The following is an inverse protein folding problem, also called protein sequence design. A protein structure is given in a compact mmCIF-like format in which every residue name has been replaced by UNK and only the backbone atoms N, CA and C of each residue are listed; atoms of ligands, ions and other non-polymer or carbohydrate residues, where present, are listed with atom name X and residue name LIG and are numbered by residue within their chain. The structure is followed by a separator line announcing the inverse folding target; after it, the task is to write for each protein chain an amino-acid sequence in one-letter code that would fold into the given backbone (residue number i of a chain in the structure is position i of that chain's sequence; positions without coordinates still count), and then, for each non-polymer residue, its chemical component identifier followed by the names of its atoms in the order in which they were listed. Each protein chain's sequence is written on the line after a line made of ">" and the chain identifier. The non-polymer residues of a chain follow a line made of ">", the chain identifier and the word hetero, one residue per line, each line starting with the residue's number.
data_IF_691407676530
#
_entry.id   IF_691407676530
#
_cell.length_a   1.000
_cell.length_b   1.000
_cell.length_c   1.000
_cell.angle_alpha   90.00
_cell.angle_beta   90.00
_cell.angle_gamma   90.00
#
_symmetry.space_group_name_H-M   'P 1'
#
loop_
_entity.id
_entity.type
_entity.pdbx_description
1 polymer ?
#
# COMPACT_ATOMS: atom_id res chain seq x y z
N UNK A 1 19.49 -17.57 -10.80
CA UNK A 1 18.46 -16.09 -10.73
C UNK A 1 18.73 -15.44 -8.83
N UNK A 2 19.06 -14.71 -8.87
CA UNK A 2 18.80 -14.56 -7.67
C UNK A 2 17.97 -14.28 -6.67
N UNK A 3 17.52 -14.54 -5.22
CA UNK A 3 16.82 -15.01 -4.75
C UNK A 3 16.66 -14.19 -3.10
N UNK A 4 15.83 -13.81 -2.75
CA UNK A 4 15.54 -13.24 -1.28
C UNK A 4 15.11 -14.30 -0.40
N UNK A 5 15.69 -14.48 0.82
CA UNK A 5 14.92 -15.90 1.80
C UNK A 5 14.32 -15.24 3.13
N UNK A 6 13.99 -15.35 3.77
CA UNK A 6 13.53 -14.94 5.54
C UNK A 6 14.08 -16.53 5.62
N UNK A 7 14.97 -16.74 6.48
CA UNK A 7 15.17 -17.73 7.32
C UNK A 7 15.11 -17.55 8.79
N UNK A 8 14.63 -18.69 9.28
CA UNK A 8 14.36 -18.93 11.12
C UNK A 8 15.36 -18.35 11.63
N UNK A 9 14.94 -17.77 12.86
CA UNK A 9 13.60 -17.32 13.14
C UNK A 9 12.65 -16.22 12.60
N UNK A 10 13.49 -15.58 11.99
CA UNK A 10 13.70 -14.27 11.25
C UNK A 10 14.16 -13.26 11.70
N UNK A 11 13.88 -12.24 11.43
CA UNK A 11 15.30 -10.55 11.44
C UNK A 11 16.08 -10.49 10.62
N UNK A 12 16.01 -9.07 10.37
CA UNK A 12 16.79 -9.02 9.07
C UNK A 12 18.26 -9.42 8.72
N UNK A 13 18.48 -9.66 10.01
CA UNK A 13 20.04 -10.68 9.52
C UNK A 13 20.01 -11.57 9.28
N UNK A 14 18.44 -12.17 9.23
CA UNK A 14 18.63 -13.83 8.78
C UNK A 14 17.82 -13.75 7.10
N UNK A 15 18.01 -12.52 6.55
CA UNK A 15 17.48 -12.15 5.15
C UNK A 15 18.86 -12.68 4.56
N UNK A 16 18.67 -13.79 3.54
CA UNK A 16 19.50 -14.56 3.06
C UNK A 16 19.46 -14.51 1.19
N UNK A 17 20.12 -14.06 0.61
CA UNK A 17 20.54 -13.54 -0.90
C UNK A 17 20.72 -15.29 -1.41
N UNK A 18 20.16 -15.93 -2.11
CA UNK A 18 20.68 -16.89 -2.73
C UNK A 18 20.33 -17.23 -4.29
N UNK A 19 21.44 -17.89 -4.50
CA UNK A 19 20.90 -18.50 -6.41
C UNK A 19 20.13 -19.49 -6.56
N UNK A 20 18.86 -19.36 -7.01
CA UNK A 20 18.23 -20.17 -7.65
C UNK A 20 18.02 -20.70 -8.95
N UNK A 21 17.17 -21.24 -9.39
CA UNK A 21 17.09 -21.99 -11.09
C UNK A 21 15.57 -21.47 -11.22
N UNK A 22 15.51 -20.78 -12.35
CA UNK A 22 13.84 -20.37 -12.71
C UNK A 22 13.47 -21.67 -13.38
N UNK A 23 11.98 -21.71 -12.22
CA UNK A 23 11.18 -22.50 -13.06
C UNK A 23 10.86 -22.42 -14.32
N UNK A 24 10.13 -23.65 -14.93
CA UNK A 24 9.44 -23.30 -16.42
C UNK A 24 7.57 -23.68 -15.53
N UNK A 25 6.89 -22.59 -16.36
CA UNK A 25 5.48 -22.75 -16.31
C UNK A 25 4.80 -23.97 -16.52
N UNK A 26 3.87 -24.12 -15.47
CA UNK A 26 2.72 -25.32 -15.65
C UNK A 26 1.38 -24.84 -16.15
N UNK A 27 0.79 -25.78 -16.51
CA UNK A 27 -0.87 -25.35 -17.42
C UNK A 27 -1.49 -24.30 -15.94
N UNK A 28 -1.90 -23.56 -16.89
CA UNK A 28 -2.42 -21.61 -16.26
C UNK A 28 -1.42 -20.48 -15.41
N UNK A 29 -0.17 -21.38 -15.40
CA UNK A 29 0.66 -20.33 -15.09
C UNK A 29 1.53 -19.47 -16.02
N UNK A 30 2.38 -18.31 -15.51
CA UNK A 30 3.26 -17.59 -16.29
C UNK A 30 4.59 -17.34 -15.39
N UNK A 31 5.61 -17.33 -16.15
CA UNK A 31 7.15 -16.74 -14.95
C UNK A 31 6.83 -15.85 -15.32
N UNK A 32 7.19 -14.77 -14.65
CA UNK A 32 7.52 -13.33 -14.45
C UNK A 32 8.58 -12.98 -14.08
N UNK A 33 9.25 -11.94 -14.85
CA UNK A 33 10.39 -11.70 -14.57
C UNK A 33 10.34 -10.44 -13.91
N UNK A 34 10.30 -10.26 -12.42
CA UNK A 34 10.65 -9.40 -11.73
C UNK A 34 11.37 -8.26 -12.06
N UNK A 35 11.36 -6.93 -12.11
CA UNK A 35 12.08 -5.98 -12.08
C UNK A 35 12.34 -4.66 -10.44
N UNK A 36 11.25 -4.94 -10.34
CA UNK A 36 11.42 -3.60 -8.79
C UNK A 36 10.25 -4.12 -7.85
N UNK A 37 10.73 -4.36 -7.18
CA UNK A 37 9.87 -4.53 -5.80
C UNK A 37 9.42 -3.17 -4.66
N UNK A 38 8.51 -3.48 -3.92
CA UNK A 38 8.32 -2.43 -2.53
C UNK A 38 7.93 -2.54 -1.47
N UNK A 39 8.58 -1.67 -0.36
CA UNK A 39 8.36 -2.22 1.30
C UNK A 39 7.05 -1.69 1.19
N UNK A 40 6.67 -2.59 2.57
CA UNK A 40 4.89 -2.19 2.95
C UNK A 40 5.27 -3.05 4.23
N UNK A 41 4.69 -2.32 5.65
CA UNK A 41 4.61 -2.63 6.74
C UNK A 41 4.42 -4.00 7.01
N UNK A 42 3.72 -5.01 6.14
CA UNK A 42 3.16 -6.48 6.23
C UNK A 42 4.76 -6.90 5.87
N UNK A 43 5.42 -6.38 4.77
CA UNK A 43 6.99 -7.37 4.33
C UNK A 43 7.79 -7.32 5.88
N UNK A 44 7.53 -6.41 6.29
CA UNK A 44 8.49 -5.86 7.69
C UNK A 44 8.12 -6.59 8.29
N UNK A 45 7.23 -7.31 8.73
CA UNK A 45 6.51 -8.17 9.99
C UNK A 45 6.92 -9.58 9.44
N UNK A 46 6.81 -9.59 7.97
CA UNK A 46 7.69 -11.23 7.91
C UNK A 46 9.05 -11.01 7.66
N UNK A 47 9.44 -10.44 7.11
CA UNK A 47 11.11 -10.32 7.41
C UNK A 47 11.52 -10.47 8.91
N UNK A 48 10.62 -9.60 9.97
CA UNK A 48 11.51 -9.04 11.23
C UNK A 48 11.14 -10.83 12.18
N UNK A 49 10.10 -11.62 11.41
CA UNK A 49 10.11 -12.79 12.34
C UNK A 49 8.44 -12.36 12.80
N UNK A 50 7.80 -11.13 13.28
CA UNK A 50 6.64 -10.82 13.05
C UNK A 50 5.42 -11.26 12.89
N UNK A 51 5.62 -11.68 11.54
CA UNK A 51 4.31 -12.87 11.45
C UNK A 51 5.07 -14.46 11.33
N UNK A 52 4.56 -15.29 11.62
CA UNK A 52 5.11 -16.61 11.06
C UNK A 52 5.16 -17.22 9.87
N UNK A 53 5.89 -17.29 9.04
CA UNK A 53 5.98 -17.95 7.84
C UNK A 53 6.99 -19.13 7.89
N UNK A 54 6.82 -19.70 6.48
CA UNK A 54 7.38 -21.16 6.22
C UNK A 54 9.14 -20.51 6.02
N UNK A 55 10.10 -21.38 6.42
CA UNK A 55 11.68 -21.27 6.17
C UNK A 55 11.87 -21.27 5.01
N UNK A 56 12.66 -20.44 4.27
CA UNK A 56 12.51 -20.16 3.51
C UNK A 56 12.13 -19.21 2.28
N UNK A 57 11.07 -18.81 3.11
CA UNK A 57 9.81 -18.20 2.24
C UNK A 57 10.72 -17.04 1.54
N UNK A 58 10.36 -16.68 0.24
CA UNK A 58 10.68 -15.27 -0.55
C UNK A 58 9.63 -14.52 -0.06
N UNK A 59 10.26 -13.22 0.59
CA UNK A 59 9.19 -11.89 0.95
C UNK A 59 8.69 -11.42 0.24
N UNK A 60 8.16 -10.31 0.38
CA UNK A 60 8.22 -9.10 -0.48
C UNK A 60 6.85 -9.25 -1.51
N UNK A 61 5.58 -8.67 -1.07
CA UNK A 61 4.40 -8.36 -0.97
C UNK A 61 3.89 -7.90 -2.81
N UNK A 62 4.51 -6.83 -2.86
CA UNK A 62 4.40 -6.16 -4.21
C UNK A 62 5.66 -6.23 -5.62
N UNK A 63 5.12 -6.35 -6.42
CA UNK A 63 6.56 -6.47 -7.45
C UNK A 63 5.56 -5.85 -8.90
N UNK A 64 6.37 -5.31 -9.84
CA UNK A 64 6.03 -5.19 -10.72
C UNK A 64 7.38 -5.78 -12.14
N UNK A 65 6.83 -6.39 -13.33
CA UNK A 65 7.60 -6.86 -14.16
C UNK A 65 7.26 -7.52 -15.57
N UNK A 66 7.41 -8.22 -15.96
CA UNK A 66 7.52 -8.62 -17.33
C UNK A 66 6.80 -10.41 -17.58
N UNK A 67 6.18 -10.52 -18.09
CA UNK A 67 5.64 -12.01 -18.24
C UNK A 67 6.92 -12.49 -19.36
N UNK A 68 7.60 -13.52 -18.96
CA UNK A 68 8.74 -14.01 -19.57
C UNK A 68 8.50 -15.66 -20.37
N UNK A 69 7.83 -16.34 -19.89
CA UNK A 69 6.72 -17.03 -20.21
C UNK A 69 5.48 -17.65 -19.74
N UNK A 70 5.30 -18.67 -20.64
CA UNK A 70 3.46 -19.03 -20.68
C UNK A 70 3.52 -20.25 -20.66
N UNK A 71 2.80 -21.01 -19.27
CA UNK A 71 2.61 -22.10 -19.20
C UNK A 71 1.02 -22.93 -20.60
N UNK A 72 0.88 -23.96 -20.53
CA UNK A 72 -0.27 -24.23 -21.60
C UNK A 72 -1.31 -23.71 -21.04
N UNK A 73 -2.00 -23.15 -21.92
CA UNK A 73 -3.51 -22.86 -21.88
C UNK A 73 -3.63 -21.64 -21.47
N UNK A 74 -2.45 -20.78 -21.58
CA UNK A 74 -2.64 -19.16 -20.91
C UNK A 74 -3.10 -18.70 -22.33
N UNK A 75 -3.90 -18.06 -22.17
CA UNK A 75 -4.84 -16.70 -23.27
C UNK A 75 -4.84 -15.59 -22.45
N UNK A 76 -4.37 -14.99 -21.60
CA UNK A 76 -4.50 -13.93 -21.00
C UNK A 76 -3.61 -12.76 -20.74
N UNK A 77 -2.40 -13.46 -21.67
CA UNK A 77 -0.98 -12.36 -20.92
C UNK A 77 -0.39 -13.16 -22.27
N UNK A 78 0.79 -12.54 -22.48
CA UNK A 78 1.54 -12.17 -23.94
C UNK A 78 3.06 -12.15 -23.27
N UNK A 79 3.95 -12.79 -23.97
CA UNK A 79 5.41 -12.70 -23.62
C UNK A 79 5.68 -11.15 -23.88
N UNK A 80 6.73 -10.46 -22.59
CA UNK A 80 6.52 -9.24 -23.00
C UNK A 80 5.25 -8.08 -22.26
N UNK A 81 4.44 -8.73 -21.60
CA UNK A 81 3.22 -7.91 -21.14
C UNK A 81 4.08 -7.37 -19.92
N UNK A 82 3.68 -6.16 -19.41
CA UNK A 82 3.95 -5.34 -18.11
C UNK A 82 3.09 -5.43 -16.93
N UNK A 83 3.40 -5.92 -15.62
CA UNK A 83 2.33 -7.03 -15.13
C UNK A 83 2.55 -6.32 -13.54
N UNK A 84 1.86 -5.87 -13.05
CA UNK A 84 2.08 -5.71 -11.47
C UNK A 84 1.59 -7.07 -10.15
N UNK A 85 1.74 -7.31 -9.36
CA UNK A 85 1.45 -8.79 -8.49
C UNK A 85 0.47 -8.79 -7.81
N UNK A 86 -0.79 -9.29 -7.36
CA UNK A 86 -1.53 -8.98 -6.39
C UNK A 86 -1.25 -9.34 -4.70
N UNK A 87 -1.42 -8.67 -4.29
CA UNK A 87 -1.45 -9.11 -2.29
C UNK A 87 -2.15 -10.24 -2.18
N UNK A 88 -3.50 -10.15 -2.31
CA UNK A 88 -4.35 -11.19 -1.98
C UNK A 88 -4.53 -12.19 -4.09
N UNK A 89 -4.43 -12.81 -4.53
CA UNK A 89 -4.25 -13.65 -5.74
C UNK A 89 -5.55 -14.17 -6.33
N UNK A 90 -6.22 -14.79 -4.67
CA UNK A 90 -7.40 -15.40 -4.99
C UNK A 90 -8.42 -14.54 -4.80
N UNK A 91 -8.59 -13.25 -4.79
CA UNK A 91 -9.44 -12.05 -4.54
C UNK A 91 -9.57 -11.70 -5.70
N UNK A 92 -10.39 -12.00 -6.88
CA UNK A 92 -9.93 -11.51 -8.18
C UNK A 92 -11.60 -9.85 -8.55
N UNK A 93 -12.63 -10.53 -7.31
CA UNK A 93 -13.35 -9.53 -7.57
C UNK A 93 -14.35 -9.58 -6.24
N UNK A 94 -15.66 -8.45 -6.18
CA UNK A 94 -17.05 -9.11 -5.71
C UNK A 94 -16.32 -8.54 -3.80
N UNK A 95 -17.25 -9.36 -3.00
CA UNK A 95 -17.43 -9.08 -1.55
C UNK A 95 -15.66 -9.55 -0.84
N UNK A 96 -14.61 -9.60 -0.04
CA UNK A 96 -14.24 -9.89 0.72
C UNK A 96 -14.75 -11.51 1.49
N UNK A 97 -13.86 -12.44 1.52
CA UNK A 97 -14.23 -13.90 2.12
C UNK A 97 -12.76 -14.22 2.52
N UNK A 98 -13.19 -15.45 3.53
CA UNK A 98 -12.07 -15.72 4.09
C UNK A 98 -11.19 -16.65 3.12
N UNK A 99 -11.28 -16.92 2.28
CA UNK A 99 -10.94 -17.69 1.19
C UNK A 99 -9.79 -16.97 0.44
N UNK A 100 -10.42 -15.66 0.35
CA UNK A 100 -9.61 -14.76 -0.29
C UNK A 100 -8.06 -14.31 0.53
N UNK A 101 -7.85 -14.75 1.64
CA UNK A 101 -6.39 -14.27 2.41
C UNK A 101 -5.73 -15.57 2.80
N UNK A 102 -6.08 -17.05 2.20
CA UNK A 102 -5.59 -18.04 1.88
C UNK A 102 -4.20 -18.09 1.56
N UNK A 103 -3.92 -17.36 0.43
CA UNK A 103 -2.99 -16.74 -0.30
C UNK A 103 -2.96 -15.34 -0.05
N UNK A 104 -1.20 -15.23 0.34
CA UNK A 104 -0.89 -14.03 0.43
C UNK A 104 0.49 -13.63 -0.03
N UNK A 105 1.13 -12.92 -0.74
CA UNK A 105 2.23 -12.78 -1.87
C UNK A 105 2.92 -12.27 -0.87
N UNK A 106 4.27 -12.92 -0.70
CA UNK A 106 5.03 -12.68 0.29
C UNK A 106 5.25 -12.99 1.32
N UNK A 107 3.85 -13.86 1.90
CA UNK A 107 3.51 -14.13 3.20
C UNK A 107 3.26 -15.58 3.19
N UNK A 108 2.00 -15.81 3.18
CA UNK A 108 1.46 -17.74 3.17
C UNK A 108 1.85 -18.62 1.51
N UNK A 109 2.30 -17.30 0.64
CA UNK A 109 3.03 -18.35 -0.90
C UNK A 109 4.32 -17.33 -0.77
N UNK A 110 4.80 -17.62 -1.91
CA UNK A 110 6.38 -16.61 -2.35
C UNK A 110 5.55 -15.63 -3.05
N UNK A 111 6.52 -14.31 -2.61
CA UNK A 111 6.54 -12.74 -2.93
C UNK A 111 7.65 -12.38 -4.03
N UNK A 112 7.66 -11.68 -4.17
CA UNK A 112 8.21 -11.18 -5.47
C UNK A 112 9.79 -10.67 -5.04
N UNK A 113 10.36 -11.13 -3.78
CA UNK A 113 12.21 -10.90 -3.73
C UNK A 113 12.59 -11.28 -4.22
N UNK A 114 12.60 -11.64 -5.74
CA UNK A 114 13.30 -12.64 -6.76
C UNK A 114 13.28 -12.33 -8.27
N UNK A 115 13.95 -12.52 -8.78
CA UNK A 115 14.41 -12.07 -10.40
C UNK A 115 13.19 -12.85 -11.35
N UNK A 116 12.56 -14.26 -10.97
CA UNK A 116 11.65 -14.75 -11.70
C UNK A 116 10.80 -15.67 -10.51
N UNK A 117 9.75 -15.56 -11.17
CA UNK A 117 8.61 -16.20 -10.34
C UNK A 117 7.67 -16.92 -10.78
N UNK A 118 7.15 -17.78 -11.01
CA UNK A 118 6.42 -18.92 -11.67
C UNK A 118 5.29 -18.83 -10.85
N UNK A 119 4.12 -18.30 -11.36
CA UNK A 119 3.09 -17.68 -10.71
C UNK A 119 1.48 -18.03 -11.38
N UNK A 120 0.52 -18.10 -10.85
CA UNK A 120 -0.55 -18.21 -11.59
C UNK A 120 -1.26 -17.25 -12.66
N UNK A 121 -1.64 -17.10 -13.86
CA UNK A 121 -2.05 -15.78 -14.74
C UNK A 121 -2.76 -15.45 -14.21
N UNK A 122 -3.54 -15.94 -12.93
CA UNK A 122 -4.62 -14.16 -11.94
C UNK A 122 -4.22 -14.11 -11.23
N UNK A 123 -2.75 -14.18 -10.83
CA UNK A 123 -2.46 -13.26 -9.88
C UNK A 123 -1.98 -12.29 -9.86
N UNK A 124 -1.56 -11.63 -10.97
CA UNK A 124 -1.08 -10.18 -11.51
C UNK A 124 -2.53 -9.66 -12.34
N UNK A 125 -2.13 -8.01 -12.29
CA UNK A 125 -3.18 -7.42 -13.16
C UNK A 125 -1.74 -6.62 -14.33
N UNK A 126 -2.67 -6.03 -15.15
CA UNK A 126 -1.67 -4.84 -16.14
C UNK A 126 -1.03 -3.83 -15.23
N UNK A 127 0.17 -3.24 -15.80
CA UNK A 127 0.78 -2.32 -14.99
C UNK A 127 0.42 -1.11 -15.60
N UNK A 128 0.15 0.07 -15.37
CA UNK A 128 -0.48 1.55 -15.95
C UNK A 128 0.41 2.20 -16.92
N UNK A 129 0.46 2.14 -17.56
CA UNK A 129 1.22 3.18 -18.82
C UNK A 129 1.51 4.25 -18.55
N UNK A 130 3.29 4.52 -19.24
CA UNK A 130 3.88 5.49 -18.45
C UNK A 130 4.32 6.01 -16.86
N UNK A 131 4.26 4.03 -16.13
CA UNK A 131 5.26 4.35 -15.21
C UNK A 131 6.14 3.67 -15.44
N UNK A 132 7.56 3.25 -14.87
CA UNK A 132 8.48 2.65 -14.89
C UNK A 132 8.01 1.32 -13.44
N UNK A 133 8.98 0.38 -13.80
CA UNK A 133 8.39 -0.82 -12.79
C UNK A 133 8.71 -0.23 -11.21
N UNK A 134 9.49 0.68 -10.93
CA UNK A 134 10.05 0.69 -9.37
C UNK A 134 8.54 1.58 -9.23
N UNK A 135 7.84 2.90 -9.43
CA UNK A 135 6.83 3.31 -9.59
C UNK A 135 6.06 2.57 -9.64
N UNK A 136 5.64 1.70 -10.57
CA UNK A 136 4.65 0.40 -10.73
C UNK A 136 4.12 -0.78 -9.45
N UNK A 137 5.40 -0.83 -9.27
CA UNK A 137 5.90 -1.82 -7.57
C UNK A 137 5.01 -1.51 -6.69
N UNK A 138 5.13 0.33 -6.41
CA UNK A 138 4.59 0.84 -5.29
C UNK A 138 2.88 0.47 -4.97
N UNK A 139 2.13 0.27 -6.30
CA UNK A 139 0.88 0.65 -6.36
C UNK A 139 0.36 -0.77 -5.98
N UNK A 140 0.41 -2.50 -5.45
CA UNK A 140 -0.07 -3.16 -5.45
C UNK A 140 -0.85 -3.46 -4.15
N UNK A 141 0.41 -2.82 -3.01
CA UNK A 141 -0.30 -2.92 -1.17
C UNK A 141 -0.91 -1.12 -1.24
N UNK A 142 -0.11 -0.42 -1.35
CA UNK A 142 -0.26 1.07 -0.97
C UNK A 142 -0.98 1.73 -1.86
N UNK A 143 -1.24 1.92 -3.35
CA UNK A 143 -2.04 2.82 -3.84
C UNK A 143 -3.49 1.78 -3.67
N UNK A 144 -3.30 0.47 -4.24
CA UNK A 144 -5.04 0.04 -3.76
C UNK A 144 -5.43 0.13 -2.79
N UNK A 145 -4.72 0.01 -1.56
CA UNK A 145 -5.32 0.46 -0.29
C UNK A 145 -6.02 1.73 -0.25
N UNK A 146 -5.14 2.65 -0.80
CA UNK A 146 -5.86 4.30 -0.83
C UNK A 146 -6.88 4.07 -1.89
N UNK A 147 -6.38 3.42 -2.99
CA UNK A 147 -7.97 3.72 -4.04
C UNK A 147 -9.26 2.57 -3.42
N UNK A 148 -8.82 1.86 -2.45
CA UNK A 148 -10.19 0.94 -1.91
C UNK A 148 -10.77 2.16 -0.84
N UNK A 149 -10.12 2.91 -0.21
CA UNK A 149 -10.27 3.20 0.97
C UNK A 149 -11.13 4.79 0.92
N UNK A 150 -10.44 5.53 -0.56
CA UNK A 150 -11.28 6.48 -1.09
C UNK A 150 -12.14 6.29 -1.86
N UNK A 151 -12.20 5.40 -2.96
CA UNK A 151 -12.94 5.07 -3.98
C UNK A 151 -14.01 4.34 -4.11
N UNK A 152 -13.90 3.13 -3.32
CA UNK A 152 -14.57 2.07 -3.24
C UNK A 152 -15.71 2.22 -1.74
N UNK A 153 -14.93 2.34 -0.77
CA UNK A 153 -15.41 2.89 0.45
C UNK A 153 -16.10 3.80 0.30
N UNK A 154 -15.31 4.96 0.62
CA UNK A 154 -15.67 5.86 1.17
C UNK A 154 -16.39 6.50 -0.34
N UNK A 155 -16.24 6.17 -1.02
CA UNK A 155 -17.16 6.41 -2.73
C UNK A 155 -16.81 8.07 -2.98
N UNK A 156 -15.73 8.32 -2.75
CA UNK A 156 -15.11 9.88 -2.61
C UNK A 156 -15.41 10.94 -3.75
N UNK A 157 -15.54 11.92 -3.69
CA UNK A 157 -16.56 13.02 -5.12
C UNK A 157 -15.80 14.35 -5.02
N UNK A 158 -15.74 14.80 -6.30
CA UNK A 158 -15.16 16.28 -6.38
C UNK A 158 -15.86 17.34 -5.23
N UNK A 159 -14.92 18.10 -4.86
CA UNK A 159 -15.43 18.93 -3.82
C UNK A 159 -15.39 18.42 -2.38
N UNK A 160 -14.74 17.29 -2.03
CA UNK A 160 -14.98 16.50 -0.70
C UNK A 160 -13.57 17.11 0.18
N UNK A 161 -13.88 16.85 1.37
CA UNK A 161 -12.39 16.74 1.72
C UNK A 161 -11.81 15.40 2.65
N UNK A 162 -10.40 15.80 2.57
CA UNK A 162 -10.15 14.42 2.89
C UNK A 162 -8.51 14.64 4.37
N UNK A 163 -8.42 14.07 5.02
CA UNK A 163 -7.37 13.97 6.11
C UNK A 163 -6.64 12.89 5.38
N UNK A 164 -5.18 13.12 5.71
CA UNK A 164 -4.39 11.99 5.75
C UNK A 164 -3.46 11.79 6.46
N UNK A 165 -2.92 10.95 6.99
CA UNK A 165 -2.38 10.75 8.49
C UNK A 165 -0.44 10.85 7.86
N UNK A 166 0.26 11.17 8.48
CA UNK A 166 1.31 10.96 8.22
C UNK A 166 2.05 11.17 6.55
N UNK A 167 3.38 10.60 6.13
CA UNK A 167 3.88 11.06 4.68
C UNK A 167 4.16 9.69 4.05
N UNK A 168 3.72 8.43 4.62
CA UNK A 168 4.07 7.34 4.12
C UNK A 168 3.25 6.91 2.99
N UNK A 169 3.75 5.52 2.42
CA UNK A 169 3.04 5.15 0.82
C UNK A 169 1.56 5.59 1.06
N UNK A 170 0.83 5.12 1.56
CA UNK A 170 -0.50 4.97 1.45
C UNK A 170 -0.75 6.44 1.65
N UNK A 171 -0.89 7.36 2.48
CA UNK A 171 -1.05 8.67 2.79
C UNK A 171 -0.71 9.39 1.55
N UNK A 172 0.57 9.16 0.82
CA UNK A 172 1.11 10.28 -0.16
C UNK A 172 0.18 10.20 -1.18
N UNK A 173 -0.04 8.57 -1.53
CA UNK A 173 -0.73 7.94 -2.89
C UNK A 173 -2.33 8.57 -2.70
N UNK A 174 -2.94 8.00 -1.73
CA UNK A 174 -4.18 8.95 -1.20
C UNK A 174 -4.17 10.46 -1.38
N UNK A 175 -3.39 11.42 -1.08
CA UNK A 175 -3.19 12.50 -1.12
C UNK A 175 -3.43 12.64 -2.90
N UNK A 176 -2.61 12.10 -3.80
CA UNK A 176 -2.37 12.09 -4.72
C UNK A 176 -3.58 11.97 -5.89
N UNK A 177 -4.27 10.87 -5.67
CA UNK A 177 -5.78 10.40 -5.39
C UNK A 177 -6.56 11.60 -5.21
N UNK A 178 -6.56 11.80 -4.34
CA UNK A 178 -7.70 13.35 -3.79
C UNK A 178 -7.59 14.39 -5.03
N UNK A 179 -6.20 14.66 -5.12
CA UNK A 179 -6.17 15.79 -5.82
C UNK A 179 -6.23 15.61 -7.25
N UNK A 180 -6.11 14.48 -7.75
CA UNK A 180 -6.43 14.25 -9.19
C UNK A 180 -7.91 14.18 -9.08
N UNK A 181 -9.24 13.84 -8.10
CA UNK A 181 -10.28 13.64 -8.13
C UNK A 181 -10.71 15.51 -8.01
N UNK A 182 -10.22 16.46 -7.42
CA UNK A 182 -10.91 17.86 -6.71
C UNK A 182 -10.93 17.32 -5.49
N UNK A 183 -10.35 16.92 -4.67
CA UNK A 183 -10.90 17.12 -3.35
C UNK A 183 -9.60 17.95 -2.67
N UNK A 184 -10.68 18.35 -1.49
CA UNK A 184 -9.56 19.40 -0.95
C UNK A 184 -8.71 18.08 -0.07
N UNK A 185 -7.50 18.76 0.65
CA UNK A 185 -6.61 17.87 1.51
C UNK A 185 -6.35 18.52 2.27
N UNK A 186 -6.00 17.67 3.49
CA UNK A 186 -5.05 18.24 4.98
C UNK A 186 -4.91 17.03 5.01
N UNK A 187 -3.52 17.24 5.42
CA UNK A 187 -2.61 16.11 5.85
C UNK A 187 -1.69 16.43 7.19
N UNK A 188 -1.32 15.32 7.92
CA UNK A 188 -0.79 15.57 9.25
C UNK A 188 0.98 15.24 9.08
N UNK A 189 2.05 15.71 9.66
CA UNK A 189 3.40 15.03 9.84
C UNK A 189 3.78 15.03 11.02
N UNK A 190 5.24 15.14 11.19
CA UNK A 190 5.62 15.37 12.46
C UNK A 190 7.00 15.88 12.04
N UNK A 191 7.26 16.76 11.15
CA UNK A 191 8.36 17.16 10.20
C UNK A 191 8.37 17.97 10.04
N UNK A 192 8.78 19.48 9.32
CA UNK A 192 8.45 20.17 8.50
C UNK A 192 8.72 20.55 7.22
N UNK A 193 10.27 19.49 7.06
CA UNK A 193 10.61 18.87 5.69
C UNK A 193 9.42 18.39 5.30
N UNK A 194 9.15 17.41 5.92
CA UNK A 194 7.79 16.25 5.12
C UNK A 194 6.67 17.38 4.85
N UNK A 195 6.36 18.35 5.70
CA UNK A 195 5.57 19.22 5.24
C UNK A 195 4.86 19.94 4.36
N UNK A 196 6.32 20.60 4.15
CA UNK A 196 6.83 21.17 2.71
C UNK A 196 6.36 20.62 1.29
N UNK A 197 7.41 19.22 1.43
CA UNK A 197 6.79 18.17 0.39
C UNK A 197 5.49 17.97 0.09
N UNK A 198 4.78 17.61 1.50
CA UNK A 198 3.02 17.17 1.07
C UNK A 198 2.93 18.57 0.52
N UNK A 199 2.56 19.80 0.59
CA UNK A 199 2.25 20.99 0.59
C UNK A 199 2.74 20.97 -1.40
N UNK A 200 3.64 20.73 -1.61
CA UNK A 200 4.94 20.51 -3.10
C UNK A 200 3.22 19.58 -3.86
N UNK A 201 2.92 18.65 -3.13
CA UNK A 201 2.29 17.57 -4.06
C UNK A 201 1.03 18.07 -4.23
N UNK A 202 0.36 19.35 -3.19
CA UNK A 202 -0.96 19.64 -3.18
C UNK A 202 -1.65 19.60 -2.17
N UNK A 203 -1.30 19.14 -0.75
CA UNK A 203 -2.35 19.37 0.27
C UNK A 203 -2.17 20.91 0.49
N UNK A 204 -3.72 21.17 0.72
CA UNK A 204 -4.22 22.16 1.12
C UNK A 204 -3.59 23.01 2.20
N UNK A 205 -4.02 22.07 3.40
CA UNK A 205 -3.51 22.30 4.19
C UNK A 205 -2.04 21.65 5.33
N UNK A 206 -0.87 21.68 5.97
CA UNK A 206 -0.61 20.36 6.30
C UNK A 206 -0.74 20.86 8.21
N UNK A 207 -0.71 20.12 8.97
CA UNK A 207 -0.84 20.27 10.45
C UNK A 207 0.84 19.31 11.17
N UNK A 208 1.39 20.09 11.67
CA UNK A 208 2.42 18.84 12.58
C UNK A 208 1.98 18.76 13.63
N UNK A 209 1.42 17.32 14.14
CA UNK A 209 1.51 16.96 15.15
C UNK A 209 2.00 17.21 16.27
N UNK A 210 3.78 17.32 15.75
CA UNK A 210 4.26 16.68 17.35
C UNK A 210 4.20 18.52 17.74
N UNK A 211 4.31 19.82 17.17
CA UNK A 211 3.64 20.85 17.75
C UNK A 211 2.47 21.22 18.46
N UNK A 212 1.46 20.32 17.62
CA UNK A 212 -0.25 20.58 17.28
C UNK A 212 -1.07 19.37 18.11
N UNK A 213 -0.72 18.99 19.53
CA UNK A 213 -1.37 17.59 20.26
C UNK A 213 -2.89 18.01 19.99
N UNK A 214 -3.50 18.90 19.28
CA UNK A 214 -4.92 19.31 19.31
C UNK A 214 -5.27 18.87 18.02
N UNK A 215 -4.19 18.33 16.93
CA UNK A 215 -4.42 18.30 15.74
C UNK A 215 -6.00 18.57 15.14
N UNK A 216 -6.42 17.05 15.73
CA UNK A 216 -8.08 17.19 15.25
C UNK A 216 -9.07 18.17 15.35
N UNK A 217 -8.39 19.05 16.66
CA UNK A 217 -9.63 19.85 16.41
C UNK A 217 -9.11 21.26 15.52
N UNK A 218 -7.78 21.83 15.21
CA UNK A 218 -7.39 22.47 14.27
C UNK A 218 -7.76 22.02 12.98
N UNK A 219 -8.33 20.49 12.29
CA UNK A 219 -8.47 19.96 11.22
C UNK A 219 -9.91 20.60 11.44
N UNK A 220 -10.92 20.33 12.35
CA UNK A 220 -12.17 20.82 12.56
C UNK A 220 -12.36 21.98 12.35
N UNK A 221 -11.65 23.30 13.17
CA UNK A 221 -11.72 24.67 12.18
C UNK A 221 -10.86 25.17 10.56
N UNK A 222 -10.37 24.20 10.28
CA UNK A 222 -9.95 24.34 8.91
C UNK A 222 -11.09 24.14 7.92
N UNK A 223 -11.57 23.35 8.27
CA UNK A 223 -12.63 22.17 7.68
C UNK A 223 -14.04 22.75 7.59
N UNK A 224 -14.36 23.74 8.74
CA UNK A 224 -15.48 24.11 9.35
C UNK A 224 -16.31 22.98 9.85
N UNK A 225 -15.94 22.07 10.33
CA UNK A 225 -17.00 21.14 11.18
C UNK A 225 -16.47 19.82 10.74
N UNK A 226 -15.21 19.77 10.39
CA UNK A 226 -14.66 18.14 9.97
C UNK A 226 -14.52 17.60 8.64
N UNK A 227 -13.87 16.62 8.37
CA UNK A 227 -13.66 16.11 6.91
C UNK A 227 -14.49 15.07 6.27
N UNK A 228 -15.12 14.88 5.37
CA UNK A 228 -15.65 13.81 4.74
C UNK A 228 -14.79 12.27 4.83
N UNK A 229 -13.80 12.37 5.01
CA UNK A 229 -12.68 11.39 4.53
C UNK A 229 -11.77 11.09 5.70
N UNK A 230 -11.13 10.32 6.50
CA UNK A 230 -10.19 10.10 7.64
C UNK A 230 -9.44 8.83 6.42
N UNK A 231 -8.38 8.86 6.11
CA UNK A 231 -7.19 7.65 5.89
C UNK A 231 -6.56 7.34 7.39
N UNK A 232 -6.82 6.42 8.65
CA UNK A 232 -6.50 6.54 9.55
C UNK A 232 -5.20 5.04 9.89
N UNK A 233 -4.00 5.86 9.73
CA UNK A 233 -2.81 4.59 9.68
C UNK A 233 -2.33 4.37 10.98
N UNK A 234 -2.78 5.30 12.07
CA UNK A 234 -2.35 5.19 13.51
C UNK A 234 -2.87 3.82 14.17
N UNK A 235 -4.04 3.73 13.90
CA UNK A 235 -4.94 2.94 14.56
C UNK A 235 -5.11 3.07 16.22
N UNK A 236 -4.68 2.38 16.93
CA UNK A 236 -4.96 2.72 18.57
C UNK A 236 -4.38 4.43 19.01
N UNK A 237 -3.75 4.44 18.50
CA UNK A 237 -2.79 5.82 19.09
C UNK A 237 -3.82 7.69 18.47
N UNK A 238 -4.57 7.41 16.89
CA UNK A 238 -4.62 7.80 16.26
C UNK A 238 -6.36 8.14 16.24
N UNK A 239 -7.22 6.66 16.04
CA UNK A 239 -8.44 6.82 15.60
C UNK A 239 -9.41 7.48 16.32
N UNK A 240 -9.28 7.85 17.86
CA UNK A 240 -10.12 9.01 18.94
C UNK A 240 -10.36 10.20 18.14
N UNK A 241 -9.40 10.52 17.57
CA UNK A 241 -9.11 12.15 16.97
C UNK A 241 -9.22 12.05 15.85
N UNK A 242 -8.98 11.05 14.64
CA UNK A 242 -9.80 10.09 13.74
C UNK A 242 -11.15 11.01 13.55
N UNK A 243 -11.84 10.19 14.94
CA UNK A 243 -13.51 10.11 14.99
C UNK A 243 -13.65 11.63 15.23
N UNK A 244 -12.78 12.45 16.35
CA UNK A 244 -12.66 14.10 16.29
C UNK A 244 -13.13 14.76 14.83
N UNK A 245 -12.08 14.12 14.02
CA UNK A 245 -11.47 15.12 12.99
C UNK A 245 -12.81 14.78 11.43
N UNK A 246 -13.37 13.79 11.94
CA UNK A 246 -14.42 13.34 10.81
C UNK A 246 -15.85 14.24 10.92
N UNK A 247 -16.09 14.83 9.58
CA UNK A 247 -17.63 15.43 9.81
C UNK A 247 -18.98 15.00 10.51
N UNK A 248 -20.05 14.96 10.57
CA UNK A 248 -20.94 13.77 10.62
C UNK A 248 -21.32 13.52 9.25
N UNK A 249 -22.00 12.13 9.37
CA UNK A 249 -21.93 11.17 8.45
C UNK A 249 -20.80 11.00 7.33
N UNK A 250 -18.92 11.39 8.32
CA UNK A 250 -18.37 10.96 7.26
C UNK A 250 -17.79 9.76 7.65
N UNK A 251 -16.81 9.35 6.48
CA UNK A 251 -16.21 8.45 6.52
C UNK A 251 -14.74 8.14 7.54
N UNK A 252 -14.31 6.90 7.49
CA UNK A 252 -13.47 6.68 8.23
C UNK A 252 -12.86 5.10 8.05
N UNK A 253 -11.45 5.53 6.85
CA UNK A 253 -11.03 3.84 6.67
C UNK A 253 -9.65 4.04 7.40
N UNK A 254 -10.00 2.66 8.76
CA UNK A 254 -8.80 2.25 9.59
C UNK A 254 -7.65 1.12 8.50
N UNK A 255 -6.58 1.58 8.17
CA UNK A 255 -5.76 1.29 7.80
C UNK A 255 -4.59 1.10 8.39
N UNK A 256 -4.21 1.20 8.92
CA UNK A 256 -3.07 0.77 9.68
C UNK A 256 -2.90 0.62 11.45
N UNK A 257 -1.85 0.34 11.70
CA UNK A 257 -1.80 0.13 13.45
C UNK A 257 -0.54 0.74 13.90
N UNK A 258 0.12 1.54 13.02
CA UNK A 258 1.64 2.17 13.69
C UNK A 258 1.42 2.90 14.78
N UNK A 259 0.38 2.95 15.69
CA UNK A 259 0.19 3.87 16.65
C UNK A 259 -0.25 2.78 17.45
N UNK A 260 -0.28 1.72 17.19
CA UNK A 260 -0.36 0.68 18.19
C UNK A 260 -2.06 -0.48 17.82
N UNK A 261 -2.48 -1.74 18.05
CA UNK A 261 -3.20 -2.10 17.52
C UNK A 261 -4.58 -1.87 18.47
N UNK A 262 -4.53 -1.13 19.32
CA UNK A 262 -5.94 -1.13 20.93
C UNK A 262 -6.81 0.66 20.55
N UNK A 263 -7.64 1.11 20.92
CA UNK A 263 -8.15 2.07 20.96
C UNK A 263 -9.15 1.98 22.14
N UNK A 264 -8.46 2.95 23.24
CA UNK A 264 -10.17 3.38 23.83
C UNK A 264 -11.51 4.54 23.27
N UNK A 265 -12.39 4.11 22.95
CA UNK A 265 -13.47 4.65 22.28
C UNK A 265 -14.71 5.49 23.04
N UNK A 266 -14.87 6.55 22.82
CA UNK A 266 -16.10 6.88 23.32
C UNK A 266 -17.34 6.78 22.30
N UNK A 267 -17.88 5.68 22.49
CA UNK A 267 -19.22 5.07 21.56
C UNK A 267 -20.08 6.05 21.40
N UNK A 268 -20.83 7.28 21.81
CA UNK A 268 -21.58 8.19 21.49
C UNK A 268 -21.01 9.11 20.64
N UNK A 269 -19.45 9.36 20.35
CA UNK A 269 -18.99 10.14 18.96
C UNK A 269 -19.48 9.39 17.92
N UNK A 270 -19.49 8.57 17.63
CA UNK A 270 -19.28 7.13 16.55
C UNK A 270 -21.04 7.94 16.11
N UNK A 271 -22.02 6.97 16.69
CA UNK A 271 -23.19 7.11 16.64
C UNK A 271 -23.95 8.60 16.28
N UNK A 272 -23.57 9.50 17.39
CA UNK A 272 -23.91 11.00 16.96
C UNK A 272 -23.60 11.42 15.87
N UNK A 273 -22.29 11.51 15.38
CA UNK A 273 -22.04 11.38 13.91
C UNK A 273 -22.50 11.04 12.67
N UNK A 274 -23.12 9.87 13.07
CA UNK A 274 -23.31 9.07 12.31
C UNK A 274 -22.61 8.55 11.45
N UNK A 275 -20.97 8.30 12.04
CA UNK A 275 -19.57 7.89 11.17
C UNK A 275 -19.63 6.31 10.70
N UNK A 276 -19.60 6.35 9.65
CA UNK A 276 -19.07 5.24 8.57
C UNK A 276 -17.44 4.42 8.86
N UNK A 277 -17.29 3.73 9.63
CA UNK A 277 -15.59 3.23 9.89
C UNK A 277 -15.78 2.21 9.61
N UNK A 278 -14.92 1.49 8.53
CA UNK A 278 -14.22 0.87 7.32
C UNK A 278 -13.18 0.11 7.97
N UNK A 279 -13.03 -0.84 8.41
CA UNK A 279 -11.29 -1.77 7.66
C UNK A 279 -10.87 -1.88 6.59
N UNK A 280 -9.68 -1.39 6.30
CA UNK A 280 -9.27 -1.62 5.03
C UNK A 280 -8.51 -2.71 4.72
N UNK A 281 -7.94 -3.50 4.14
CA UNK A 281 -6.92 -4.21 3.79
C UNK A 281 -7.18 -4.49 1.77
N UNK A 282 -5.59 -3.74 1.76
CA UNK A 282 -5.44 -3.57 0.13
C UNK A 282 -6.68 -3.38 -0.95
N UNK A 283 -6.93 -4.99 -1.64
CA UNK A 283 -8.45 -4.79 -2.36
C UNK A 283 -7.94 -6.05 -3.29
N UNK A 284 -8.78 -5.76 -4.35
CA UNK A 284 -8.84 -7.09 -5.72
C UNK A 284 -8.37 -6.82 -6.55
N UNK A 285 -8.07 -7.83 -7.78
CA UNK A 285 -7.77 -7.48 -9.20
C UNK A 285 -8.54 -6.45 -9.72
N UNK A 286 -10.02 -6.44 -9.54
CA UNK A 286 -10.87 -5.80 -10.39
C UNK A 286 -10.73 -4.15 -9.52
N UNK A 287 -10.81 -3.93 -8.83
CA UNK A 287 -10.13 -2.85 -7.81
C UNK A 287 -8.96 -1.72 -8.62
N UNK A 288 -8.16 -2.79 -8.16
CA UNK A 288 -6.56 -2.68 -9.20
C UNK A 288 -6.35 -2.24 -10.18
N UNK A 289 -7.21 -3.08 -11.48
CA UNK A 289 -7.62 -2.80 -12.71
C UNK A 289 -8.44 -1.49 -13.41
N UNK A 290 -9.40 -1.07 -12.42
CA UNK A 290 -9.87 0.01 -11.97
C UNK A 290 -8.91 1.63 -11.79
N UNK A 291 -8.16 1.35 -10.63
CA UNK A 291 -7.21 2.25 -10.56
C UNK A 291 -5.68 2.40 -11.33
N UNK A 292 -5.46 1.12 -11.76
CA UNK A 292 -4.48 1.17 -12.88
C UNK A 292 -4.78 2.29 -14.68
N UNK A 293 -6.03 1.88 -14.64
CA UNK A 293 -7.05 2.95 -15.38
C UNK A 293 -7.12 4.58 -15.25
N UNK A 294 -7.67 4.67 -13.84
CA UNK A 294 -7.28 6.15 -13.00
C UNK A 294 -6.70 6.56 -13.08
N UNK A 295 -4.57 5.86 -12.69
CA UNK A 295 -3.59 6.41 -13.12
C UNK A 295 -3.10 6.90 -14.57
N UNK A 296 -3.22 5.92 -15.32
CA UNK A 296 -3.20 6.01 -16.53
C UNK A 296 -3.91 7.31 -17.14
N UNK A 297 -5.34 7.92 -16.91
CA UNK A 297 -6.10 8.77 -17.48
C UNK A 297 -5.28 10.08 -16.46
N UNK A 298 -5.16 9.95 -15.33
CA UNK A 298 -4.50 11.31 -14.53
C UNK A 298 -3.75 11.75 -14.43
N UNK A 299 -2.48 10.73 -15.25
CA UNK A 299 -0.98 10.95 -15.15
C UNK A 299 -0.38 10.60 -14.05
N UNK A 300 -1.10 10.29 -12.62
CA UNK A 300 -0.58 9.79 -11.26
C UNK A 300 0.48 9.47 -11.39
N UNK A 301 1.46 9.60 -10.58
CA UNK A 301 3.12 9.09 -10.49
C UNK A 301 3.66 9.00 -8.79
N UNK A 302 3.66 7.85 -8.69
CA UNK A 302 3.61 7.50 -7.59
C UNK A 302 5.22 8.22 -6.76
N UNK A 303 5.37 8.58 -5.39
CA UNK A 303 6.45 8.92 -4.92
C UNK A 303 7.08 8.21 -4.65
N UNK A 304 8.52 7.57 -4.90
CA UNK A 304 9.52 7.11 -4.62
C UNK A 304 10.83 8.16 -3.31
N UNK A 305 10.77 7.91 -2.33
CA UNK A 305 11.90 8.26 -1.60
C UNK A 305 13.59 7.87 -1.81
N UNK A 306 13.67 6.69 -1.83
CA UNK A 306 14.65 5.43 -2.35
C UNK A 306 14.59 4.57 -2.95
N UNK A 307 15.67 4.00 -3.81
CA UNK A 307 15.56 2.61 -4.27
C UNK A 307 16.57 2.30 -4.11
N UNK A 308 16.90 0.82 -3.44
CA UNK A 308 17.76 -0.05 -3.14
C UNK A 308 17.99 -1.52 -3.91
N UNK A 309 19.45 -2.31 -4.10
CA UNK A 309 19.14 -3.16 -4.78
C UNK A 309 18.73 -4.46 -3.96
N UNK A 310 18.70 -5.05 -4.81
CA UNK A 310 17.67 -6.63 -3.86
C UNK A 310 18.63 -7.18 -2.72
N UNK A 311 19.74 -6.86 -3.33
CA UNK A 311 20.97 -7.35 -1.76
C UNK A 311 20.71 -6.72 -0.63
N UNK A 312 20.37 -5.35 -0.84
CA UNK A 312 20.36 -3.81 0.40
C UNK A 312 18.95 -3.77 0.86
N UNK A 313 17.70 -5.45 0.78
CA UNK A 313 16.40 -5.43 1.40
C UNK A 313 16.35 -5.06 3.20
N UNK A 314 17.61 -5.61 3.93
CA UNK A 314 17.92 -4.96 4.88
C UNK A 314 18.16 -3.37 5.73
N UNK A 315 19.02 -2.78 4.56
CA UNK A 315 19.05 -1.26 4.67
C UNK A 315 17.57 -0.46 4.58
N UNK A 316 17.26 -1.10 3.72
CA UNK A 316 15.86 -0.55 2.68
C UNK A 316 15.09 -0.60 4.47
N UNK A 317 14.58 -1.82 4.87
CA UNK A 317 13.39 -2.15 5.85
C UNK A 317 14.05 -1.09 7.31
N UNK A 318 15.49 -0.89 7.43
CA UNK A 318 15.84 -0.24 8.52
C UNK A 318 15.66 1.50 8.11
N UNK A 319 15.98 2.01 6.88
CA UNK A 319 14.97 3.19 6.54
C UNK A 319 13.56 3.00 6.63
N UNK A 320 13.02 1.99 6.44
CA UNK A 320 11.21 2.19 6.45
C UNK A 320 10.93 2.51 8.04
N UNK A 321 11.79 1.37 9.14
CA UNK A 321 11.83 1.37 10.32
C UNK A 321 11.91 2.66 11.03
N UNK A 322 13.19 3.71 10.16
CA UNK A 322 13.17 5.05 11.24
C UNK A 322 12.01 6.22 10.79
N UNK A 323 10.91 5.86 9.99
CA UNK A 323 10.13 6.47 9.58
C UNK A 323 10.90 7.73 9.29
N UNK A 324 11.56 7.84 8.57
CA UNK A 324 12.25 8.88 8.23
C UNK A 324 12.13 9.52 6.26
N UNK A 325 11.99 8.31 6.04
CA UNK A 325 11.26 7.96 4.22
C UNK A 325 9.93 8.77 4.11
N UNK A 326 9.89 9.55 2.70
CA UNK A 326 8.51 10.27 2.26
C UNK A 326 7.90 9.26 1.24
N UNK A 327 6.66 8.66 1.11
CA UNK A 327 6.38 7.67 -0.07
C UNK A 327 6.43 6.44 -0.02
N UNK A 328 7.01 5.82 -1.19
CA UNK A 328 7.50 4.21 -1.07
C UNK A 328 9.08 4.35 -1.03
N UNK A 329 9.72 3.10 -0.67
CA UNK A 329 10.91 2.60 -0.48
C UNK A 329 11.06 1.44 -1.75
N UNK A 330 11.80 1.54 -2.81
CA UNK A 330 11.61 -0.14 -3.62
C UNK A 330 12.61 -0.46 -3.87
N UNK A 331 13.07 -1.50 -4.44
CA UNK A 331 14.00 -3.02 -4.44
C UNK A 331 14.12 -2.84 -6.23
N UNK A 332 15.37 -2.65 -6.76
CA UNK A 332 15.86 -2.97 -8.04
C UNK A 332 15.93 -4.37 -8.11
N UNK A 333 15.49 -5.16 -8.57
CA UNK A 333 15.24 -6.74 -8.95
C UNK A 333 16.39 -7.15 -9.85
#
# INVERSE_FOLDING_TARGET
>A
MRTLRVKKPGGLDHLQLDDANAAEPGPGEIRVRWRASSLNYHDLLVANGGLSVADGRIPMSDGAGEVDALGAGVSRWAVGDQVMSLFFPNWQEGRHRPEHTRAVTGDSIDGCACEYAVISENAVTRMPKGLSFAEAATLPCAGLTAWQALMVRGQMQAGDSLLVQGSGGVSVVALQIAKAAGVSVIATTSSSEKGERLKELGADHVINYAEDQNWSDTVNKISGGGVDHVIDIGGGATLKDSINAARTSGHISLVGILGGVSAKIVVPMIFSKQLEIHGVAVGNAAMQDDMTRAFEASQIKPVIDRDFDLAETAEAFALQTSAQHFGKITLSI
#
